data_IF_472258455021
#
_entry.id   IF_472258455021
#
_cell.length_a   1.000
_cell.length_b   1.000
_cell.length_c   1.000
_cell.angle_alpha   90.00
_cell.angle_beta   90.00
_cell.angle_gamma   90.00
#
_symmetry.space_group_name_H-M   'P 1'
#
loop_
_entity.id
_entity.type
_entity.pdbx_description
1 polymer ?
#
# COMPACT_ATOMS: atom_id res chain seq x y z
N UNK A 1 -7.39 1.03 -12.44
CA UNK A 1 -6.76 0.36 -11.12
C UNK A 1 -8.39 -0.69 -10.78
N UNK A 2 -8.09 -1.51 -10.16
CA UNK A 2 -9.44 -2.13 -9.68
C UNK A 2 -8.95 -2.76 -8.49
N UNK A 3 -9.95 -3.36 -7.26
CA UNK A 3 -9.90 -3.68 -6.15
C UNK A 3 -8.89 -5.30 -6.50
N UNK A 4 -8.61 -5.85 -5.88
CA UNK A 4 -7.55 -6.84 -6.11
C UNK A 4 -6.11 -6.73 -6.70
N UNK A 5 -6.31 -6.13 -7.61
CA UNK A 5 -4.62 -5.95 -8.35
C UNK A 5 -4.06 -5.68 -7.92
N UNK A 6 -2.60 -6.34 -8.38
CA UNK A 6 -1.38 -6.48 -7.34
C UNK A 6 -0.20 -5.14 -7.85
N UNK A 7 0.07 -4.47 -7.13
CA UNK A 7 0.82 -3.57 -7.32
C UNK A 7 2.05 -3.62 -6.64
N UNK A 8 3.22 -2.84 -6.84
CA UNK A 8 4.85 -3.13 -6.40
C UNK A 8 4.98 -1.21 -6.13
N UNK A 9 4.67 -1.10 -4.39
CA UNK A 9 4.63 0.66 -4.44
C UNK A 9 5.61 0.25 -2.97
N UNK A 10 6.45 1.59 -3.34
CA UNK A 10 6.90 2.03 -1.90
C UNK A 10 6.40 2.63 -0.85
N UNK A 11 6.34 2.07 0.32
CA UNK A 11 5.56 2.28 1.61
C UNK A 11 6.43 3.90 2.46
N UNK A 12 5.43 4.58 3.14
CA UNK A 12 5.76 5.72 2.78
C UNK A 12 5.12 5.82 5.01
N UNK A 13 4.78 4.92 4.96
CA UNK A 13 4.42 4.65 6.42
C UNK A 13 5.92 4.46 7.03
N UNK A 14 5.85 5.35 8.55
CA UNK A 14 7.31 5.19 9.01
C UNK A 14 6.44 4.05 10.33
N UNK A 15 6.24 2.97 9.79
CA UNK A 15 5.79 2.19 11.07
C UNK A 15 7.20 1.13 11.39
N UNK A 16 7.50 1.76 12.85
CA UNK A 16 8.75 0.97 13.73
C UNK A 16 8.25 -0.54 14.05
N UNK A 17 7.38 -1.32 13.38
CA UNK A 17 6.84 -2.91 13.55
C UNK A 17 7.48 -3.35 12.15
N UNK A 18 8.05 -2.31 11.36
CA UNK A 18 8.44 -2.57 10.25
C UNK A 18 9.52 -1.93 9.54
N UNK A 19 10.41 -1.76 10.40
CA UNK A 19 11.59 -1.03 9.82
C UNK A 19 12.40 -1.60 8.59
N UNK A 20 12.11 -2.76 8.74
CA UNK A 20 12.53 -3.64 7.09
C UNK A 20 11.82 -3.64 6.19
N UNK A 21 10.63 -2.75 6.09
CA UNK A 21 9.95 -2.28 5.10
C UNK A 21 10.08 -1.08 3.96
N UNK A 22 11.27 -0.41 4.54
CA UNK A 22 11.51 0.87 4.08
C UNK A 22 12.67 0.77 2.90
N UNK A 23 13.08 -0.58 2.29
CA UNK A 23 13.76 -0.67 1.22
C UNK A 23 13.20 -0.96 0.13
N UNK A 24 12.66 0.21 -0.39
CA UNK A 24 11.89 0.17 -1.61
C UNK A 24 11.15 -0.19 -1.85
N UNK A 25 10.02 -0.57 -3.20
CA UNK A 25 9.41 -0.86 -3.59
C UNK A 25 9.12 -2.73 -3.30
N UNK A 26 7.56 -2.98 -2.60
CA UNK A 26 6.84 -3.98 -1.87
C UNK A 26 5.38 -3.80 -2.63
N UNK A 27 5.52 -5.27 -2.78
CA UNK A 27 4.13 -6.04 -3.84
C UNK A 27 2.99 -5.70 -2.39
N UNK A 28 2.08 -5.55 -3.21
CA UNK A 28 0.96 -4.54 -2.22
C UNK A 28 -0.16 -4.90 -3.35
N UNK A 29 -1.36 -5.32 -2.23
CA UNK A 29 -2.95 -5.42 -3.02
C UNK A 29 -3.59 -4.10 -3.14
N UNK A 30 -4.51 -3.94 -3.74
CA UNK A 30 -5.32 -2.66 -3.87
C UNK A 30 -6.93 -3.34 -2.73
N UNK A 31 -6.90 -2.43 -1.72
CA UNK A 31 -8.47 -2.67 -1.20
C UNK A 31 -9.51 -1.81 -0.79
N UNK A 32 -9.04 -0.75 -1.89
CA UNK A 32 -10.19 -0.10 -1.79
C UNK A 32 -9.87 1.19 -2.91
N UNK A 33 -10.71 1.97 -3.52
CA UNK A 33 -10.27 2.74 -4.56
C UNK A 33 -11.95 3.40 -3.86
N UNK A 34 -11.43 4.60 -4.22
CA UNK A 34 -12.38 6.52 -4.32
C UNK A 34 -12.37 6.95 -5.28
N UNK A 35 -12.79 6.85 -6.26
CA UNK A 35 -12.64 7.56 -7.66
C UNK A 35 -12.91 8.94 -7.90
N UNK A 36 -14.48 9.18 -7.08
CA UNK A 36 -14.41 10.70 -6.31
C UNK A 36 -13.28 11.76 -5.93
N UNK A 37 -12.32 11.11 -5.37
CA UNK A 37 -11.00 11.73 -5.09
C UNK A 37 -10.17 11.21 -5.23
N UNK A 38 -9.74 10.53 -6.34
CA UNK A 38 -8.97 9.73 -7.19
C UNK A 38 -7.74 9.26 -5.82
N UNK A 39 -8.47 8.49 -4.99
CA UNK A 39 -7.42 8.11 -3.83
C UNK A 39 -7.94 6.21 -4.18
N UNK A 40 -6.59 5.71 -3.64
CA UNK A 40 -6.75 4.19 -3.36
C UNK A 40 -5.73 3.69 -2.21
N UNK A 41 -6.44 2.67 -1.62
CA UNK A 41 -5.49 1.83 -0.77
C UNK A 41 -5.30 0.57 -0.84
N UNK A 42 -4.12 0.80 -0.83
CA UNK A 42 -3.20 -0.53 -0.47
C UNK A 42 -2.95 -1.09 0.31
N UNK A 43 -2.97 -2.99 1.11
CA UNK A 43 -3.14 -3.52 1.69
C UNK A 43 -1.31 -4.24 1.43
N UNK A 44 -0.33 -3.72 2.46
CA UNK A 44 1.18 -4.16 2.28
C UNK A 44 0.81 -5.90 2.53
N UNK A 45 1.80 -6.87 2.83
CA UNK A 45 1.32 -7.76 3.61
C UNK A 45 3.19 -8.46 3.54
N UNK A 46 3.44 -8.41 5.21
CA UNK A 46 4.99 -8.47 5.82
C UNK A 46 4.86 -9.65 6.31
N UNK A 47 5.67 -10.22 7.00
CA UNK A 47 5.62 -11.52 7.65
C UNK A 47 5.59 -11.30 9.16
N UNK A 48 5.87 -9.71 9.39
CA UNK A 48 5.82 -9.37 10.84
C UNK A 48 4.30 -8.80 10.85
N UNK A 49 3.22 -8.83 9.85
CA UNK A 49 2.26 -8.12 9.73
C UNK A 49 1.74 -7.83 8.48
N UNK A 50 0.37 -6.94 8.47
CA UNK A 50 -0.02 -6.26 7.28
C UNK A 50 -0.27 -5.05 7.52
N UNK A 51 -0.13 -3.88 6.92
CA UNK A 51 -0.74 -2.51 7.30
C UNK A 51 -1.16 -1.97 5.59
N UNK A 52 -1.91 -1.30 5.39
CA UNK A 52 -2.77 -0.62 4.95
C UNK A 52 -2.26 1.04 5.03
N UNK A 53 -2.68 1.58 3.40
CA UNK A 53 -1.79 2.78 2.79
C UNK A 53 -2.74 3.57 1.58
N UNK A 54 -2.67 4.42 1.95
CA UNK A 54 -3.69 5.50 0.68
C UNK A 54 -3.14 6.49 -0.02
N UNK A 55 -3.24 6.32 -1.06
CA UNK A 55 -2.56 6.98 -1.95
C UNK A 55 -3.27 7.86 -3.12
N UNK A 56 -3.06 9.41 -3.79
CA UNK A 56 -3.70 9.63 -4.53
C UNK A 56 -3.12 8.89 -6.01
N UNK A 57 -4.30 9.11 -7.00
CA UNK A 57 -3.93 9.10 -8.06
C UNK A 57 -3.54 10.48 -8.49
N UNK A 58 -2.91 10.61 -9.23
CA UNK A 58 -2.40 11.79 -10.07
C UNK A 58 -2.76 12.20 -11.40
#
# INVERSE_FOLDING_TARGET
MNIGDKLCLEPTIPTSAFVTARTGPHPCRVVSINERHHHFTVEFDFPEGSFRETYKEE
#
